data_IF_858630156079
#
_entry.id   IF_858630156079
#
_cell.length_a   1.000
_cell.length_b   1.000
_cell.length_c   1.000
_cell.angle_alpha   90.00
_cell.angle_beta   90.00
_cell.angle_gamma   90.00
#
_symmetry.space_group_name_H-M   'P 1'
#
loop_
_entity.id
_entity.type
_entity.pdbx_description
1 polymer ?
#
# COMPACT_ATOMS: atom_id res chain seq x y z
N UNK A 1 -1.05 -19.86 -28.99
CA UNK A 1 -0.95 -18.82 -28.07
C UNK A 1 -1.84 -18.91 -26.85
N UNK A 2 -2.03 -19.73 -25.79
CA UNK A 2 -3.46 -19.70 -25.40
C UNK A 2 -3.51 -18.40 -24.55
N UNK A 3 -4.71 -17.83 -25.02
CA UNK A 3 -5.04 -16.52 -24.65
C UNK A 3 -5.22 -16.34 -23.30
N UNK A 4 -5.76 -14.73 -22.66
CA UNK A 4 -6.08 -14.42 -21.40
C UNK A 4 -7.03 -15.32 -20.36
N UNK A 5 -6.18 -15.95 -19.65
CA UNK A 5 -7.59 -16.73 -18.69
C UNK A 5 -8.59 -15.87 -17.17
N UNK A 6 -9.57 -15.54 -18.52
CA UNK A 6 -10.94 -14.75 -17.85
C UNK A 6 -11.23 -15.88 -17.32
N UNK A 7 -11.08 -16.03 -15.55
CA UNK A 7 -11.34 -17.07 -14.77
C UNK A 7 -12.73 -16.75 -14.88
N UNK A 8 -13.20 -18.08 -15.58
CA UNK A 8 -14.60 -18.66 -15.25
C UNK A 8 -15.15 -18.69 -14.11
N UNK A 9 -15.24 -17.91 -13.43
CA UNK A 9 -16.19 -18.20 -12.11
C UNK A 9 -17.11 -19.18 -12.59
N UNK A 10 -17.67 -20.08 -12.45
CA UNK A 10 -18.88 -20.83 -11.91
C UNK A 10 -19.76 -20.29 -10.97
N UNK A 11 -20.38 -19.20 -11.40
CA UNK A 11 -21.18 -18.40 -10.79
C UNK A 11 -22.77 -19.13 -11.24
N UNK A 12 -23.68 -20.79 -10.26
CA UNK A 12 -24.89 -21.26 -10.34
C UNK A 12 -26.01 -19.74 -10.76
N UNK A 13 -26.20 -19.93 -11.61
CA UNK A 13 -27.65 -19.65 -12.08
C UNK A 13 -28.79 -18.80 -11.08
N UNK A 14 -28.66 -19.60 -10.36
CA UNK A 14 -29.49 -19.73 -9.24
C UNK A 14 -29.29 -18.25 -7.54
N UNK A 15 -27.53 -18.25 -7.88
CA UNK A 15 -27.14 -17.51 -7.00
C UNK A 15 -26.93 -16.25 -7.32
N UNK A 16 -27.14 -15.96 -8.80
CA UNK A 16 -27.05 -14.64 -9.86
C UNK A 16 -27.83 -13.75 -8.80
N UNK A 17 -29.19 -13.83 -8.75
CA UNK A 17 -30.38 -12.90 -8.06
C UNK A 17 -29.91 -12.56 -6.67
N UNK A 18 -29.28 -13.52 -5.95
CA UNK A 18 -28.69 -13.19 -4.25
C UNK A 18 -27.45 -12.61 -4.36
N UNK A 19 -26.48 -12.61 -5.34
CA UNK A 19 -25.01 -11.62 -5.45
C UNK A 19 -25.80 -10.54 -5.85
N UNK A 20 -26.44 -10.32 -7.30
CA UNK A 20 -26.72 -9.17 -7.31
C UNK A 20 -27.27 -8.22 -6.29
N UNK A 21 -28.04 -8.89 -5.48
CA UNK A 21 -29.02 -7.89 -4.24
C UNK A 21 -27.95 -7.43 -3.39
N UNK A 22 -26.58 -8.39 -3.07
CA UNK A 22 -25.71 -7.85 -2.07
C UNK A 22 -25.13 -7.11 -2.91
N UNK A 23 -24.50 -7.27 -4.24
CA UNK A 23 -23.90 -6.36 -4.82
C UNK A 23 -24.22 -4.48 -4.78
N UNK A 24 -25.83 -4.97 -5.27
CA UNK A 24 -26.91 -3.45 -4.98
C UNK A 24 -26.57 -2.95 -3.60
N UNK A 25 -26.74 -3.88 -2.36
CA UNK A 25 -26.34 -3.19 -1.18
C UNK A 25 -25.37 -2.60 -0.88
N UNK A 26 -24.04 -3.28 -1.85
CA UNK A 26 -22.85 -2.92 -1.17
C UNK A 26 -22.48 -1.32 -2.14
N UNK A 27 -23.37 -1.18 -3.24
CA UNK A 27 -22.96 0.29 -3.83
C UNK A 27 -23.87 1.25 -3.04
N UNK A 28 -25.12 0.80 -2.67
CA UNK A 28 -25.93 1.37 -1.95
C UNK A 28 -24.91 2.18 -0.55
N UNK A 29 -24.06 1.24 -0.05
CA UNK A 29 -23.91 1.66 0.78
C UNK A 29 -22.15 2.35 0.73
N UNK A 30 -21.91 2.10 -0.42
CA UNK A 30 -20.38 2.71 -0.97
C UNK A 30 -21.14 4.14 -1.34
N UNK A 31 -22.24 4.62 -1.87
CA UNK A 31 -22.39 6.10 -2.49
C UNK A 31 -22.77 6.46 -1.01
N UNK A 32 -23.76 5.92 -0.08
CA UNK A 32 -23.76 6.53 1.22
C UNK A 32 -22.62 7.25 2.31
N UNK A 33 -21.63 6.34 1.86
CA UNK A 33 -20.12 6.72 2.64
C UNK A 33 -19.24 7.57 1.59
N UNK A 34 -19.57 7.43 0.66
CA UNK A 34 -19.04 8.41 -0.28
C UNK A 34 -19.47 10.12 -0.22
N UNK A 35 -21.19 9.82 0.39
CA UNK A 35 -22.14 11.15 0.13
C UNK A 35 -22.04 11.42 1.45
N UNK A 36 -21.66 11.18 2.73
CA UNK A 36 -20.91 11.47 3.91
C UNK A 36 -19.62 11.76 4.01
N UNK A 37 -18.91 12.44 2.84
CA UNK A 37 -17.96 12.58 2.76
C UNK A 37 -16.50 11.53 3.57
N UNK A 38 -17.08 10.08 3.53
CA UNK A 38 -16.31 8.75 3.88
C UNK A 38 -15.12 8.87 3.66
N UNK A 39 -14.44 9.33 2.22
CA UNK A 39 -13.17 9.13 1.30
C UNK A 39 -12.13 8.24 2.36
N UNK A 40 -11.90 8.07 3.83
CA UNK A 40 -11.16 7.53 4.56
C UNK A 40 -10.01 6.76 4.56
N UNK A 41 -10.08 5.91 3.28
CA UNK A 41 -9.55 4.67 3.87
C UNK A 41 -8.47 4.88 1.95
N UNK A 42 -7.32 5.70 2.64
CA UNK A 42 -6.77 5.48 1.87
C UNK A 42 -5.13 5.16 2.59
N UNK A 43 -4.58 4.29 1.72
CA UNK A 43 -3.24 3.73 1.95
C UNK A 43 -2.18 4.53 2.06
N UNK A 44 -1.63 5.41 3.14
CA UNK A 44 -0.87 6.45 2.92
C UNK A 44 0.80 6.27 2.46
N UNK A 45 0.77 4.69 3.00
CA UNK A 45 2.20 4.34 2.42
C UNK A 45 1.86 3.66 1.21
N UNK A 46 1.13 3.10 -0.16
CA UNK A 46 0.53 3.29 -0.94
C UNK A 46 0.67 4.87 -1.94
N UNK A 47 0.12 5.47 -1.05
CA UNK A 47 0.03 7.42 -1.79
C UNK A 47 1.63 8.05 -1.83
N UNK A 48 2.15 7.63 -1.00
CA UNK A 48 4.12 7.78 -1.35
C UNK A 48 4.72 6.72 -2.00
N UNK A 49 4.23 5.87 -1.86
CA UNK A 49 5.20 4.60 -2.84
C UNK A 49 6.55 4.54 -1.55
N UNK A 50 6.06 3.87 -0.54
CA UNK A 50 6.73 3.52 0.81
C UNK A 50 6.38 2.40 1.00
N UNK A 51 7.42 1.16 1.43
CA UNK A 51 6.96 -0.42 2.25
C UNK A 51 6.96 0.40 3.87
N UNK A 52 5.38 -0.48 4.50
CA UNK A 52 5.29 -0.32 5.62
C UNK A 52 6.73 -0.57 6.69
N UNK A 53 7.02 -0.18 7.67
CA UNK A 53 8.07 -0.07 8.45
C UNK A 53 9.16 1.11 8.01
N UNK A 54 8.87 1.52 6.86
CA UNK A 54 9.70 2.82 6.69
C UNK A 54 10.65 3.34 7.55
N UNK A 55 11.80 4.03 7.47
CA UNK A 55 12.71 4.98 8.26
C UNK A 55 12.72 6.19 7.91
N UNK A 56 12.50 7.18 8.48
CA UNK A 56 12.33 8.13 8.48
C UNK A 56 13.21 9.20 7.39
N UNK A 57 13.88 8.91 7.10
CA UNK A 57 14.47 9.12 6.45
C UNK A 57 14.40 9.13 4.77
N UNK A 58 13.66 7.71 4.59
CA UNK A 58 13.26 7.58 3.67
C UNK A 58 11.71 8.44 3.27
N UNK A 59 10.97 8.46 4.54
CA UNK A 59 9.40 9.06 4.40
C UNK A 59 10.16 10.63 3.75
N UNK A 60 11.29 10.96 4.74
CA UNK A 60 11.56 12.23 4.05
C UNK A 60 12.12 12.81 2.80
N UNK A 61 12.63 11.68 2.35
CA UNK A 61 12.97 11.80 0.85
C UNK A 61 11.81 11.75 -0.07
N UNK A 62 11.30 10.25 0.25
CA UNK A 62 9.95 10.48 -0.83
C UNK A 62 9.07 11.46 -0.99
N UNK A 63 9.03 12.56 0.65
CA UNK A 63 7.84 13.57 0.37
C UNK A 63 8.89 14.71 -0.28
N UNK A 64 10.09 15.03 -0.18
CA UNK A 64 10.67 16.04 -0.48
C UNK A 64 10.82 15.57 -2.48
N UNK A 65 10.70 14.60 -2.71
CA UNK A 65 10.58 14.71 -4.48
C UNK A 65 8.94 14.59 -4.57
N UNK A 66 8.03 14.31 -3.96
CA UNK A 66 7.07 13.92 -4.24
C UNK A 66 5.91 15.79 -4.51
N UNK A 67 6.42 16.59 -3.41
CA UNK A 67 6.29 18.04 -3.10
C UNK A 67 6.81 18.81 -4.73
N UNK A 68 8.20 18.52 -5.21
CA UNK A 68 8.38 19.07 -5.94
C UNK A 68 8.06 18.35 -7.40
N UNK A 69 7.71 17.10 -7.42
CA UNK A 69 7.21 16.66 -8.51
C UNK A 69 5.93 17.18 -8.70
N UNK A 70 5.11 17.41 -7.67
CA UNK A 70 3.10 18.06 -7.36
C UNK A 70 3.22 19.27 -6.90
N UNK A 71 3.95 20.53 -6.91
CA UNK A 71 3.81 21.36 -6.76
C UNK A 71 2.45 22.57 -7.44
N UNK A 72 1.48 22.93 -6.57
CA UNK A 72 0.53 23.46 -7.10
C UNK A 72 0.50 24.59 -8.28
N UNK A 73 1.59 25.04 -8.01
CA UNK A 73 1.85 26.11 -9.09
C UNK A 73 2.58 25.84 -10.05
N UNK A 74 3.13 24.83 -9.91
CA UNK A 74 3.45 23.90 -11.22
C UNK A 74 2.35 23.81 -12.09
N UNK A 75 1.63 23.14 -11.76
CA UNK A 75 0.22 22.51 -12.12
C UNK A 75 -0.67 24.06 -12.49
N UNK A 76 -1.04 24.69 -11.38
CA UNK A 76 -2.08 25.92 -12.15
C UNK A 76 -1.35 26.74 -13.66
N UNK A 77 0.40 26.68 -13.36
CA UNK A 77 1.56 27.92 -14.41
C UNK A 77 1.52 26.69 -15.88
N UNK A 78 1.00 25.87 -15.87
CA UNK A 78 1.08 25.07 -16.79
C UNK A 78 -0.80 24.65 -17.63
N UNK A 79 -1.57 24.61 -16.58
CA UNK A 79 -2.98 24.69 -16.68
C UNK A 79 -3.20 26.36 -17.53
N UNK A 80 -2.61 27.40 -17.42
CA UNK A 80 -2.71 28.62 -17.57
C UNK A 80 -1.76 28.84 -19.00
N UNK A 81 -1.15 28.03 -19.29
CA UNK A 81 -0.71 28.11 -21.02
C UNK A 81 -1.54 27.15 -21.37
N UNK A 82 -2.10 26.18 -21.50
CA UNK A 82 -3.05 25.12 -21.81
C UNK A 82 -4.02 25.89 -22.67
N UNK A 83 -4.17 25.99 -24.55
CA UNK A 83 -4.54 26.34 -25.49
C UNK A 83 -5.59 25.49 -25.37
N UNK A 84 -6.90 25.60 -25.58
CA UNK A 84 -8.17 24.49 -25.78
C UNK A 84 -8.80 25.19 -26.99
N UNK A 85 -8.95 23.80 -28.03
CA UNK A 85 -9.32 23.98 -29.39
C UNK A 85 -10.81 24.44 -29.10
N UNK A 86 -11.75 23.79 -28.11
CA UNK A 86 -12.88 24.16 -27.66
C UNK A 86 -13.48 25.06 -26.82
N UNK A 87 -13.59 26.08 -26.74
CA UNK A 87 -13.95 27.45 -25.64
C UNK A 87 -14.98 27.19 -25.02
N UNK A 88 -15.64 26.11 -25.09
CA UNK A 88 -17.31 25.77 -24.29
C UNK A 88 -16.50 24.90 -23.03
N UNK A 89 -16.80 25.42 -21.79
CA UNK A 89 -16.20 24.94 -20.50
C UNK A 89 -14.97 24.78 -20.19
N UNK A 90 -14.37 25.61 -21.00
CA UNK A 90 -12.69 25.73 -20.43
C UNK A 90 -12.26 26.38 -19.26
N UNK A 91 -12.84 26.96 -18.61
CA UNK A 91 -12.86 27.43 -16.77
C UNK A 91 -13.46 26.71 -16.24
N UNK A 92 -14.07 25.47 -16.50
CA UNK A 92 -14.80 24.76 -15.45
C UNK A 92 -13.65 23.56 -15.88
N UNK A 93 -12.82 23.11 -16.89
CA UNK A 93 -12.14 22.64 -16.63
C UNK A 93 -10.55 23.12 -16.04
N UNK A 94 -10.09 24.04 -16.48
CA UNK A 94 -9.33 24.65 -15.69
C UNK A 94 -9.19 24.72 -14.22
N UNK A 95 -10.62 25.09 -13.78
CA UNK A 95 -11.09 25.13 -11.90
C UNK A 95 -11.04 23.50 -11.66
N UNK A 96 -11.25 22.48 -12.52
CA UNK A 96 -11.38 21.25 -11.83
C UNK A 96 -10.05 20.77 -11.61
N UNK A 97 -9.26 21.33 -13.01
CA UNK A 97 -7.95 20.84 -12.90
C UNK A 97 -6.97 21.46 -11.63
N UNK A 98 -7.07 22.27 -11.43
CA UNK A 98 -6.39 23.23 -10.28
C UNK A 98 -7.17 22.68 -8.84
N UNK A 99 -8.10 22.06 -8.86
CA UNK A 99 -8.66 21.75 -7.82
C UNK A 99 -7.93 20.18 -7.07
N UNK A 100 -7.95 19.61 -8.70
CA UNK A 100 -7.71 17.94 -8.39
C UNK A 100 -6.14 18.36 -7.61
N UNK A 101 -5.42 18.80 -8.66
CA UNK A 101 -3.61 19.18 -8.10
C UNK A 101 -3.36 20.08 -6.94
N UNK A 102 -4.84 20.65 -6.44
CA UNK A 102 -4.41 21.22 -4.87
C UNK A 102 -4.60 20.33 -3.79
N UNK A 103 -5.85 19.14 -4.37
CA UNK A 103 -6.43 17.98 -3.66
C UNK A 103 -5.15 16.92 -3.44
N UNK A 104 -4.61 16.80 -4.80
CA UNK A 104 -3.55 15.96 -5.02
C UNK A 104 -2.29 15.83 -3.93
N UNK A 105 -2.51 17.48 -3.59
CA UNK A 105 -1.28 17.93 -2.89
C UNK A 105 -1.62 17.84 -1.57
N UNK A 106 -2.38 18.70 -0.89
CA UNK A 106 -2.92 18.42 0.33
C UNK A 106 -2.99 16.76 0.76
N UNK A 107 -2.98 16.17 -0.31
CA UNK A 107 -3.66 14.61 0.41
C UNK A 107 -1.89 13.84 0.69
N UNK A 108 -1.01 14.07 -0.50
CA UNK A 108 0.57 13.99 0.18
C UNK A 108 0.97 14.81 1.32
N UNK A 109 0.90 15.61 1.68
CA UNK A 109 1.13 16.52 2.70
C UNK A 109 0.62 15.88 4.12
N UNK A 110 -0.96 15.81 3.68
CA UNK A 110 -1.59 14.80 5.26
C UNK A 110 -0.94 13.46 5.21
N UNK A 111 -0.47 12.66 3.98
CA UNK A 111 -0.21 10.91 4.14
C UNK A 111 1.69 10.98 4.70
N UNK A 112 2.34 12.43 4.42
CA UNK A 112 3.33 12.73 5.08
C UNK A 112 3.53 12.75 6.54
N UNK A 113 2.41 13.71 7.40
CA UNK A 113 2.55 13.75 8.72
C UNK A 113 1.71 12.21 8.89
N UNK A 114 0.90 11.65 8.66
CA UNK A 114 0.15 10.38 8.94
C UNK A 114 1.48 9.51 9.38
N UNK A 115 2.27 8.93 8.39
CA UNK A 115 3.51 7.82 8.36
C UNK A 115 4.20 8.40 9.12
N UNK A 116 4.98 9.91 9.30
CA UNK A 116 5.08 10.30 10.24
C UNK A 116 5.74 10.24 11.62
N UNK A 117 3.87 10.41 12.10
CA UNK A 117 3.47 9.95 13.57
C UNK A 117 3.37 8.57 13.93
N UNK A 118 2.57 7.75 12.77
CA UNK A 118 3.43 6.65 13.20
C UNK A 118 4.73 5.55 13.68
N UNK A 119 5.70 6.12 12.43
CA UNK A 119 7.11 6.14 12.48
C UNK A 119 7.20 6.35 14.06
N UNK A 120 7.11 7.80 14.36
CA UNK A 120 7.82 7.92 15.74
C UNK A 120 7.17 7.15 16.31
N UNK A 121 5.68 7.07 16.82
CA UNK A 121 5.07 5.76 17.68
C UNK A 121 5.88 4.39 17.63
N UNK A 122 5.62 4.01 16.67
CA UNK A 122 6.46 3.22 16.72
C UNK A 122 8.08 3.24 17.02
N UNK A 123 8.71 4.11 17.07
CA UNK A 123 9.98 4.30 17.47
C UNK A 123 10.04 4.67 19.29
N UNK A 124 8.70 4.77 19.56
CA UNK A 124 8.75 5.62 21.27
C UNK A 124 8.44 3.88 21.75
N UNK A 125 7.67 2.98 21.23
CA UNK A 125 6.93 1.46 21.91
C UNK A 125 8.18 0.99 21.55
N UNK A 126 9.16 0.68 20.32
CA UNK A 126 10.51 -0.13 20.83
C UNK A 126 11.26 0.23 21.77
N UNK A 127 11.58 1.63 22.16
CA UNK A 127 12.21 2.12 23.28
C UNK A 127 11.43 1.81 24.43
N UNK A 128 10.21 1.89 24.51
CA UNK A 128 10.04 0.75 25.80
C UNK A 128 9.81 -0.55 25.74
N UNK A 129 9.94 -1.20 25.09
CA UNK A 129 9.98 -2.70 24.82
C UNK A 129 11.69 -3.00 25.11
N UNK A 130 12.62 -2.19 24.70
CA UNK A 130 14.11 -2.41 25.04
C UNK A 130 14.37 -1.98 26.57
N UNK A 131 13.72 -0.61 27.02
CA UNK A 131 13.92 -0.61 28.58
C UNK A 131 12.94 -1.59 29.31
N UNK A 132 11.82 -2.43 29.02
CA UNK A 132 11.17 -3.27 29.78
C UNK A 132 12.13 -4.59 29.92
N UNK A 133 12.86 -5.30 28.41
CA UNK A 133 13.67 -5.94 28.24
C UNK A 133 14.82 -6.27 29.66
N UNK A 134 15.73 -4.68 29.17
CA UNK A 134 16.89 -4.43 30.04
C UNK A 134 16.55 -4.04 31.47
N UNK A 135 15.02 -4.01 32.16
CA UNK A 135 15.07 -3.84 33.29
C UNK A 135 14.58 -5.39 33.43
N UNK A 136 13.92 -6.69 32.85
CA UNK A 136 14.03 -7.51 33.02
C UNK A 136 15.52 -8.61 33.28
N UNK A 137 16.17 -8.29 32.17
CA UNK A 137 17.52 -8.92 32.02
C UNK A 137 18.26 -8.42 33.76
N UNK A 138 18.53 -7.14 34.03
CA UNK A 138 18.90 -6.63 35.37
C UNK A 138 18.31 -7.35 36.21
N UNK A 139 16.89 -7.13 36.67
CA UNK A 139 16.58 -7.91 37.70
C UNK A 139 16.74 -9.79 37.66
N UNK A 140 17.39 -10.43 36.45
CA UNK A 140 17.49 -11.72 36.75
C UNK A 140 18.79 -12.19 36.96
N UNK A 141 20.21 -10.95 36.53
CA UNK A 141 21.34 -11.12 37.31
C UNK A 141 21.46 -10.13 38.74
N UNK A 142 20.47 -9.54 38.97
CA UNK A 142 20.45 -9.56 40.74
C UNK A 142 20.37 -10.59 41.70
N UNK A 143 19.85 -11.40 41.17
CA UNK A 143 19.58 -12.63 42.00
C UNK A 143 20.83 -14.10 41.77
N UNK A 144 22.06 -13.30 41.09
CA UNK A 144 22.90 -14.80 41.21
C UNK A 144 24.24 -14.58 42.28
N UNK A 145 24.05 -12.90 42.59
CA UNK A 145 24.92 -12.86 43.82
C UNK A 145 24.47 -12.68 45.41
N UNK A 146 23.93 -13.72 45.76
CA UNK A 146 23.96 -13.71 47.51
C UNK A 146 24.22 -15.23 47.98
N UNK A 147 25.35 -15.16 48.68
CA UNK A 147 25.98 -16.20 48.96
C UNK A 147 25.64 -17.23 49.92
N UNK A 148 25.67 -18.50 50.30
CA UNK A 148 25.61 -19.60 51.20
C UNK A 148 26.31 -19.41 52.30
N UNK A 149 25.78 -20.04 53.56
CA UNK A 149 25.26 -20.78 53.96
C UNK A 149 25.12 -20.79 56.36
N UNK A 150 24.21 -21.04 56.56
CA UNK A 150 24.43 -22.98 57.46
C UNK A 150 22.96 -23.79 57.43
N UNK A 151 23.31 -25.14 57.79
CA UNK A 151 22.83 -26.06 58.22
C UNK A 151 21.56 -26.23 59.05
N UNK A 152 21.25 -27.11 59.01
CA UNK A 152 19.83 -28.35 59.71
C UNK A 152 18.75 -28.72 59.19
N UNK A 153 18.24 -29.61 59.22
CA UNK A 153 18.44 -31.31 59.25
C UNK A 153 16.98 -31.96 59.10
N UNK A 154 16.81 -33.55 58.33
CA UNK A 154 15.49 -34.35 57.97
C UNK A 154 14.18 -33.66 57.82
N UNK A 155 13.64 -34.45 56.92
CA UNK A 155 13.03 -35.40 56.65
C UNK A 155 13.02 -36.23 55.23
N UNK A 156 13.00 -37.69 54.77
CA UNK A 156 12.83 -38.28 54.06
C UNK A 156 11.40 -38.86 53.73
N UNK A 157 10.96 -38.81 52.68
CA UNK A 157 10.14 -40.53 51.87
C UNK A 157 9.64 -39.72 50.34
N UNK A 158 10.52 -40.35 49.60
CA UNK A 158 10.15 -41.82 49.02
C UNK A 158 9.37 -41.57 47.33
N UNK A 159 9.35 -41.38 46.55
CA UNK A 159 9.58 -42.17 44.95
C UNK A 159 8.20 -42.21 44.32
N UNK A 160 8.33 -41.91 43.12
CA UNK A 160 8.27 -43.22 42.20
C UNK A 160 8.80 -42.35 40.51
N UNK A 161 9.80 -42.84 40.32
CA UNK A 161 10.68 -42.63 38.93
C UNK A 161 9.77 -42.83 37.92
N UNK A 162 10.17 -41.80 36.23
CA UNK A 162 10.11 -42.26 35.07
C UNK A 162 11.13 -41.94 34.24
N UNK A 163 11.90 -41.97 33.68
CA UNK A 163 13.34 -41.67 33.25
C UNK A 163 13.87 -40.54 32.49
N UNK A 164 14.85 -40.33 32.10
CA UNK A 164 15.84 -39.89 30.82
C UNK A 164 15.43 -40.43 29.55
N UNK A 165 15.55 -39.57 28.35
CA UNK A 165 17.08 -39.16 28.27
C UNK A 165 17.09 -38.50 26.82
N UNK A 166 18.23 -37.04 26.80
CA UNK A 166 17.98 -36.11 25.91
C UNK A 166 18.31 -36.76 24.55
N UNK A 167 18.13 -36.13 23.24
CA UNK A 167 19.16 -36.28 22.22
C UNK A 167 18.70 -34.75 21.48
N UNK A 168 19.14 -33.68 21.34
CA UNK A 168 19.32 -33.08 20.43
C UNK A 168 19.58 -33.35 19.03
N UNK A 169 18.40 -32.55 17.86
CA UNK A 169 18.90 -32.50 16.92
C UNK A 169 18.12 -30.88 15.88
N UNK A 170 19.26 -30.05 15.69
CA UNK A 170 18.96 -28.98 15.08
C UNK A 170 18.46 -29.55 13.22
N UNK A 171 17.46 -29.13 12.92
CA UNK A 171 17.67 -28.98 11.49
C UNK A 171 16.63 -28.06 11.20
N UNK A 172 16.77 -26.98 10.08
CA UNK A 172 16.48 -25.70 9.62
C UNK A 172 15.23 -25.99 8.26
N UNK A 173 13.93 -25.62 8.52
CA UNK A 173 13.39 -25.02 7.32
C UNK A 173 12.12 -24.12 7.07
N UNK A 174 12.29 -22.76 7.46
CA UNK A 174 11.24 -21.98 6.57
C UNK A 174 10.41 -21.66 5.72
N UNK A 175 9.53 -22.47 5.84
CA UNK A 175 8.31 -22.45 4.54
C UNK A 175 7.42 -20.98 4.87
N UNK A 176 7.75 -20.07 3.74
CA UNK A 176 7.08 -18.82 3.23
C UNK A 176 5.88 -18.89 3.53
N UNK A 177 5.01 -18.13 4.25
CA UNK A 177 3.39 -18.00 4.04
C UNK A 177 3.80 -16.85 3.61
N UNK A 178 2.99 -16.15 2.02
CA UNK A 178 2.39 -15.36 1.38
C UNK A 178 1.55 -14.86 2.32
N UNK A 179 1.48 -13.34 2.09
CA UNK A 179 0.22 -12.78 2.71
C UNK A 179 -0.84 -12.18 1.67
N UNK A 180 -1.99 -12.28 1.60
CA UNK A 180 -2.73 -12.21 0.64
C UNK A 180 -2.81 -11.24 -0.35
N UNK A 181 -2.68 -11.03 -1.75
CA UNK A 181 -2.94 -10.13 -2.48
C UNK A 181 -3.49 -9.45 -2.38
N UNK A 182 -3.88 -7.60 -2.23
CA UNK A 182 -4.60 -6.67 -2.73
C UNK A 182 -4.87 -6.97 -3.75
N UNK A 183 -6.34 -7.00 -4.47
CA UNK A 183 -6.65 -7.73 -5.72
C UNK A 183 -7.20 -6.45 -6.64
N UNK A 184 -6.37 -5.19 -6.62
CA UNK A 184 -6.30 -4.19 -7.30
C UNK A 184 -5.01 -3.80 -8.06
N UNK A 185 -4.15 -4.56 -8.20
CA UNK A 185 -2.56 -4.62 -8.28
C UNK A 185 -2.89 -4.54 -10.12
N UNK A 186 -3.06 -3.35 -10.69
CA UNK A 186 -2.08 -3.35 -12.08
C UNK A 186 -2.91 -3.82 -13.52
N UNK A 187 -4.29 -4.63 -13.27
CA UNK A 187 -4.63 -4.51 -14.41
C UNK A 187 -5.78 -4.08 -15.26
N UNK A 188 -6.35 -3.64 -14.71
CA UNK A 188 -7.17 -2.10 -15.49
C UNK A 188 -6.64 -1.36 -15.91
N UNK A 189 -5.14 -0.57 -15.49
CA UNK A 189 -4.76 0.30 -16.32
C UNK A 189 -3.68 -0.78 -17.64
N UNK A 190 -3.24 -1.70 -17.25
CA UNK A 190 -2.93 -2.31 -18.36
C UNK A 190 -3.36 -2.96 -19.52
N UNK A 191 -4.72 -2.95 -18.96
CA UNK A 191 -5.42 -3.87 -19.86
C UNK A 191 -6.05 -1.95 -20.94
N UNK A 192 -6.40 -0.78 -19.66
CA UNK A 192 -6.49 0.55 -20.67
C UNK A 192 -5.17 0.75 -21.83
N UNK A 193 -3.88 0.12 -21.45
CA UNK A 193 -3.17 0.58 -22.58
C UNK A 193 -2.66 -0.57 -23.65
N UNK A 194 -3.26 -1.79 -22.97
CA UNK A 194 -3.39 -2.61 -24.50
C UNK A 194 -5.01 -1.92 -25.90
N UNK A 195 -5.49 -1.77 -25.15
CA UNK A 195 -7.05 -0.92 -25.67
C UNK A 195 -6.21 0.55 -26.57
N UNK A 196 -5.47 1.09 -25.52
CA UNK A 196 -4.93 2.12 -26.43
C UNK A 196 -3.80 2.06 -27.59
N UNK A 197 -3.33 0.82 -27.46
CA UNK A 197 -2.26 -0.18 -28.28
C UNK A 197 -3.19 -0.14 -29.63
N UNK A 198 -3.99 -0.50 -29.05
CA UNK A 198 -5.07 -1.59 -30.39
C UNK A 198 -5.52 -0.24 -31.06
N UNK A 199 -5.93 0.46 -30.77
CA UNK A 199 -6.63 1.49 -31.38
C UNK A 199 -5.30 2.41 -31.90
N UNK A 200 -4.40 2.14 -31.70
CA UNK A 200 -3.25 3.09 -32.45
C UNK A 200 -3.20 2.17 -34.01
N UNK A 201 -3.41 1.04 -33.77
CA UNK A 201 -2.89 0.02 -35.03
C UNK A 201 -4.21 -0.16 -35.57
N UNK A 202 -5.47 0.30 -35.55
CA UNK A 202 -6.29 0.40 -36.11
C UNK A 202 -6.65 1.35 -37.47
N UNK A 203 -5.76 2.59 -36.86
CA UNK A 203 -5.63 3.73 -37.85
C UNK A 203 -5.00 2.96 -39.63
N UNK A 204 -4.39 2.12 -39.39
CA UNK A 204 -3.39 1.30 -40.42
C UNK A 204 -3.80 0.96 -41.66
N UNK A 205 -5.20 0.18 -41.30
CA UNK A 205 -5.77 -0.33 -42.88
C UNK A 205 -7.22 0.28 -43.40
N UNK A 206 -7.22 1.38 -43.46
CA UNK A 206 -7.43 2.08 -44.43
C UNK A 206 -7.27 2.94 -45.36
N UNK A 207 -7.32 2.10 -46.65
CA UNK A 207 -6.82 2.31 -48.02
C UNK A 207 -7.46 4.02 -48.57
N UNK A 208 -6.22 4.55 -49.10
CA UNK A 208 -6.61 5.36 -50.22
C UNK A 208 -6.28 7.13 -49.53
N UNK A 209 -5.86 8.21 -50.09
CA UNK A 209 -4.57 8.14 -49.99
C UNK A 209 -4.26 10.29 -49.56
N UNK A 210 -3.19 9.98 -48.89
CA UNK A 210 -1.93 11.11 -48.94
C UNK A 210 -1.54 11.28 -47.76
N UNK A 211 -0.20 11.95 -48.03
CA UNK A 211 1.02 11.58 -46.36
C UNK A 211 1.01 13.14 -46.37
N UNK A 212 0.61 13.03 -44.77
CA UNK A 212 1.52 13.84 -44.38
C UNK A 212 2.24 12.86 -42.60
N UNK A 213 3.69 12.40 -42.26
CA UNK A 213 3.81 11.96 -41.06
C UNK A 213 4.42 12.96 -40.17
N UNK A 214 3.72 13.37 -39.46
CA UNK A 214 3.93 13.89 -38.41
C UNK A 214 5.27 13.50 -37.34
N UNK A 215 6.43 13.28 -36.90
CA UNK A 215 6.95 12.62 -36.04
C UNK A 215 6.93 13.31 -34.72
N UNK A 216 6.08 13.01 -33.80
CA UNK A 216 5.76 12.71 -32.40
C UNK A 216 7.05 12.27 -31.60
N UNK A 217 8.07 12.89 -31.39
CA UNK A 217 8.86 12.34 -30.54
C UNK A 217 8.59 12.13 -29.15
N UNK A 218 8.94 10.57 -28.70
CA UNK A 218 7.95 9.81 -27.88
C UNK A 218 9.03 10.98 -26.53
N UNK A 219 9.20 11.71 -26.07
CA UNK A 219 9.69 12.32 -24.73
C UNK A 219 8.46 12.67 -23.92
N UNK A 220 7.61 11.91 -23.71
CA UNK A 220 6.78 12.25 -22.06
C UNK A 220 5.96 11.40 -22.05
N UNK A 221 6.77 9.98 -22.07
CA UNK A 221 5.77 9.04 -21.36
C UNK A 221 6.32 9.22 -20.09
N UNK A 222 5.58 9.42 -19.12
CA UNK A 222 5.67 9.02 -17.81
C UNK A 222 4.43 9.48 -16.71
N UNK A 223 3.59 8.65 -16.65
CA UNK A 223 2.36 8.83 -15.93
C UNK A 223 2.39 7.76 -14.96
#
# INVERSE_FOLDING_TARGET
MPGPVWKRQSVQYREIPGKLCSLASKIQQLKQRVAAGETGNVDYYALIGLRRGCSRSELERAHLLLTLKHKPDKSSSFIDKCEFADEKDVDSVRDRARMSALLLYRLIQKGYTNVMATILDEESAEKQRKKAAAALQAAVQTQQSTEQPPVVRVEAIQEVASGNNNNNRIEKKAAVASPPASVFQGVFCRDLAAVGNLLSQTGYNHQMPMPIPIPVKYEALSC
#
